data_IF_102716323496
#
_entry.id   IF_102716323496
#
_cell.length_a   1.000
_cell.length_b   1.000
_cell.length_c   1.000
_cell.angle_alpha   90.00
_cell.angle_beta   90.00
_cell.angle_gamma   90.00
#
_symmetry.space_group_name_H-M   'P 1'
#
loop_
_entity.id
_entity.type
_entity.pdbx_description
1 polymer ?
#
# COMPACT_ATOMS: atom_id res chain seq x y z
N UNK A 1 -10.37 -12.94 -21.28
CA UNK A 1 -10.77 -13.09 -20.88
C UNK A 1 -11.65 -11.93 -20.86
N UNK A 2 -12.54 -11.86 -21.00
CA UNK A 2 -13.52 -11.04 -20.82
C UNK A 2 -12.25 -10.34 -20.05
N UNK A 3 -11.57 -10.47 -19.11
CA UNK A 3 -11.19 -8.95 -18.82
C UNK A 3 -10.08 -9.14 -19.04
N UNK A 4 -10.09 -7.82 -19.76
CA UNK A 4 -8.11 -7.33 -20.06
C UNK A 4 -7.82 -6.42 -19.26
N UNK A 5 -6.71 -6.52 -19.36
CA UNK A 5 -5.98 -5.53 -18.31
C UNK A 5 -6.40 -4.44 -18.38
N UNK A 6 -6.92 -3.83 -18.93
CA UNK A 6 -7.70 -2.16 -19.32
C UNK A 6 -8.97 -2.09 -17.83
N UNK A 7 -9.67 -3.21 -18.36
CA UNK A 7 -10.46 -3.57 -17.23
C UNK A 7 -10.16 -4.07 -16.05
N UNK A 8 -9.20 -4.00 -15.53
CA UNK A 8 -8.71 -4.59 -14.11
C UNK A 8 -8.59 -3.00 -13.40
N UNK A 9 -8.86 -3.24 -11.95
CA UNK A 9 -8.55 -2.13 -11.31
C UNK A 9 -7.06 -1.85 -11.23
N UNK A 10 -7.06 -0.70 -11.23
CA UNK A 10 -5.23 0.06 -11.08
C UNK A 10 -5.67 -0.97 -9.14
N UNK A 11 -4.27 -1.30 -9.14
CA UNK A 11 -3.39 -1.79 -8.13
C UNK A 11 -2.44 -1.90 -7.88
N UNK A 12 -1.87 -1.81 -6.77
CA UNK A 12 -0.20 -2.22 -6.36
C UNK A 12 0.46 -2.00 -5.39
N UNK A 13 1.21 -2.65 -4.98
CA UNK A 13 2.22 -2.74 -3.87
C UNK A 13 3.08 -1.65 -3.12
N UNK A 14 3.54 -1.14 -2.54
CA UNK A 14 4.56 -0.72 -2.18
C UNK A 14 4.92 -1.20 -1.07
N UNK A 15 7.00 -1.61 -1.14
CA UNK A 15 7.05 -2.04 0.11
C UNK A 15 8.38 -0.80 0.97
N UNK A 16 8.31 -1.61 1.82
CA UNK A 16 9.27 -0.35 2.91
C UNK A 16 10.12 -1.57 3.67
N UNK A 17 11.23 -0.77 4.00
CA UNK A 17 12.09 -1.17 4.80
C UNK A 17 11.63 -1.22 6.70
N UNK A 18 12.19 -2.14 6.75
CA UNK A 18 12.19 -2.95 8.41
C UNK A 18 11.77 -1.26 8.93
N UNK A 19 10.55 -1.37 9.94
CA UNK A 19 10.33 -0.48 10.82
C UNK A 19 10.68 0.97 9.92
N UNK A 20 10.37 1.01 8.90
CA UNK A 20 9.80 2.99 8.42
C UNK A 20 9.04 2.75 7.91
N UNK A 21 8.41 4.05 7.68
CA UNK A 21 7.22 3.82 6.48
C UNK A 21 7.18 5.28 5.57
N UNK A 22 8.34 5.49 5.26
CA UNK A 22 9.31 6.29 4.49
C UNK A 22 9.18 5.98 2.95
N UNK A 23 8.30 6.76 2.03
CA UNK A 23 8.59 6.27 0.45
C UNK A 23 10.13 6.02 -0.18
N UNK A 24 10.79 5.12 -0.34
CA UNK A 24 11.62 5.39 -1.53
C UNK A 24 11.86 6.31 -2.93
N UNK A 25 12.25 6.28 -3.53
CA UNK A 25 12.66 7.25 -4.50
C UNK A 25 11.40 6.25 -5.53
N UNK A 26 12.10 4.74 -5.55
CA UNK A 26 10.96 3.90 -6.21
C UNK A 26 9.81 4.02 -6.32
N UNK A 27 9.64 4.19 -4.89
CA UNK A 27 8.24 3.85 -4.42
C UNK A 27 7.08 5.01 -4.73
N UNK A 28 7.92 6.36 -5.08
CA UNK A 28 7.71 7.29 -4.73
C UNK A 28 6.90 7.56 -6.51
N UNK A 29 8.08 6.75 -7.44
CA UNK A 29 7.87 6.42 -9.03
C UNK A 29 6.00 6.12 -8.96
N UNK A 30 6.50 4.78 -8.16
CA UNK A 30 5.32 3.76 -8.54
C UNK A 30 3.65 4.57 -8.40
N UNK A 31 4.05 5.14 -7.06
CA UNK A 31 3.21 5.69 -6.45
C UNK A 31 2.33 7.16 -7.17
N UNK A 32 3.29 7.76 -8.02
CA UNK A 32 2.71 8.82 -9.11
C UNK A 32 2.52 8.36 -10.27
N UNK A 33 2.55 7.01 -10.82
CA UNK A 33 1.87 6.04 -11.97
C UNK A 33 0.71 5.81 -11.58
N UNK A 34 0.75 5.41 -10.16
CA UNK A 34 -1.00 4.45 -9.94
C UNK A 34 -1.49 5.96 -9.14
N UNK A 35 -1.19 7.27 -9.46
CA UNK A 35 -2.29 8.39 -8.95
C UNK A 35 -2.87 8.60 -10.82
N UNK A 36 -1.69 9.00 -11.27
CA UNK A 36 -2.53 8.66 -12.61
C UNK A 36 -3.51 8.02 -13.42
N UNK A 37 -3.17 6.60 -12.90
CA UNK A 37 -4.01 5.65 -13.48
C UNK A 37 -5.63 5.86 -12.49
N UNK A 38 -5.34 6.62 -11.49
CA UNK A 38 -6.57 6.26 -10.40
C UNK A 38 -7.20 7.72 -10.98
N UNK A 39 -6.30 8.78 -11.28
CA UNK A 39 -7.47 9.45 -11.61
C UNK A 39 -7.99 9.66 -13.70
N UNK A 40 -7.21 8.83 -13.78
CA UNK A 40 -7.87 8.64 -15.33
C UNK A 40 -8.97 7.99 -15.32
N UNK A 41 -9.25 6.93 -14.45
CA UNK A 41 -10.27 6.07 -14.16
C UNK A 41 -11.17 6.36 -13.21
N UNK A 42 -11.22 7.52 -12.51
CA UNK A 42 -12.11 7.82 -11.69
C UNK A 42 -12.60 7.23 -10.47
N UNK A 43 -10.88 6.06 -10.10
CA UNK A 43 -11.22 5.02 -9.34
C UNK A 43 -11.32 5.51 -7.58
N UNK A 44 -12.05 4.28 -6.90
CA UNK A 44 -12.04 4.71 -4.86
C UNK A 44 -11.04 4.05 -4.84
N UNK A 45 -10.03 4.00 -3.79
CA UNK A 45 -9.59 2.88 -4.12
C UNK A 45 -8.99 2.91 -1.96
N UNK A 46 -8.64 1.41 -1.84
CA UNK A 46 -8.66 1.17 0.00
C UNK A 46 -7.21 0.86 -0.64
N UNK A 47 -6.34 1.64 0.59
CA UNK A 47 -4.74 1.23 0.92
C UNK A 47 -4.25 0.36 1.81
N UNK A 48 -4.07 -0.90 1.88
CA UNK A 48 -3.70 -1.27 3.50
C UNK A 48 -2.35 -1.35 3.54
N UNK A 49 -2.42 -1.29 4.70
CA UNK A 49 -1.23 -1.09 5.75
C UNK A 49 -0.70 -2.32 6.35
N UNK A 50 0.38 -2.76 6.03
CA UNK A 50 0.91 -4.30 6.25
C UNK A 50 1.96 -4.19 7.17
N UNK A 51 2.81 -4.80 7.73
CA UNK A 51 3.78 -5.29 8.69
C UNK A 51 4.05 -6.66 8.95
N UNK A 52 5.67 -7.05 9.09
CA UNK A 52 6.28 -7.91 9.26
C UNK A 52 5.84 -8.41 10.63
N UNK A 53 5.94 -9.61 11.16
CA UNK A 53 5.67 -10.37 12.52
C UNK A 53 6.47 -9.56 13.62
N UNK A 54 7.35 -8.91 13.30
CA UNK A 54 8.17 -8.52 14.64
C UNK A 54 7.82 -7.08 15.02
N UNK A 55 7.91 -7.27 16.74
CA UNK A 55 7.20 -6.39 17.14
C UNK A 55 5.56 -6.39 17.88
N UNK A 56 5.34 -5.42 18.49
CA UNK A 56 3.64 -5.79 18.99
C UNK A 56 3.18 -5.80 18.04
N UNK A 57 2.11 -6.14 18.69
CA UNK A 57 0.56 -6.11 17.33
C UNK A 57 -0.31 -4.49 17.09
N UNK A 58 -0.21 -4.22 18.65
CA UNK A 58 -0.26 -2.83 18.37
C UNK A 58 0.73 -1.64 17.40
N UNK A 59 2.06 -1.86 17.94
CA UNK A 59 3.07 -0.83 17.08
C UNK A 59 2.60 -1.32 15.91
N UNK A 60 2.54 -2.35 15.06
CA UNK A 60 2.47 -2.77 13.82
C UNK A 60 0.93 -2.11 13.56
N UNK A 61 -0.13 -2.34 13.81
CA UNK A 61 -0.93 -1.57 13.76
C UNK A 61 -1.08 0.02 13.31
N UNK A 62 -0.31 0.24 14.31
CA UNK A 62 -0.05 1.51 14.47
C UNK A 62 1.12 2.13 12.89
N UNK A 63 2.29 0.76 12.96
CA UNK A 63 3.21 1.01 11.87
C UNK A 63 2.29 1.03 10.40
N UNK A 64 1.47 0.07 10.56
CA UNK A 64 0.69 -0.22 8.86
C UNK A 64 -0.14 0.73 8.22
N UNK A 65 -0.96 1.66 9.49
CA UNK A 65 -1.69 2.84 9.34
C UNK A 65 -0.55 4.06 8.75
N UNK A 66 0.59 4.02 9.50
CA UNK A 66 1.55 5.13 8.62
C UNK A 66 2.05 4.51 6.98
N UNK A 67 2.18 3.22 7.10
CA UNK A 67 2.60 2.88 5.71
C UNK A 67 1.79 3.33 4.86
N UNK A 68 0.47 2.73 5.25
CA UNK A 68 -0.73 3.79 4.19
C UNK A 68 -1.09 4.93 3.82
N UNK A 69 -0.91 5.80 4.61
CA UNK A 69 -0.91 7.44 5.08
C UNK A 69 0.30 7.64 4.57
N UNK A 70 1.22 6.89 4.08
CA UNK A 70 1.80 7.58 3.33
C UNK A 70 2.02 7.71 1.80
N UNK A 71 1.26 6.47 2.01
CA UNK A 71 1.01 6.54 0.31
C UNK A 71 -0.57 7.27 0.04
N UNK A 72 -1.36 7.02 0.94
CA UNK A 72 -2.34 8.45 0.49
C UNK A 72 -1.86 9.74 0.32
N UNK A 73 -0.95 9.96 1.39
CA UNK A 73 -0.67 11.18 1.04
C UNK A 73 0.25 11.72 -0.32
N UNK A 74 0.81 11.03 -0.61
CA UNK A 74 1.50 11.24 -2.10
C UNK A 74 0.47 11.29 -2.96
N UNK A 75 -0.43 10.09 -3.29
CA UNK A 75 -1.53 10.18 -4.28
C UNK A 75 -2.37 11.31 -3.98
N UNK A 76 -2.76 11.90 -3.07
CA UNK A 76 -3.43 13.24 -2.92
C UNK A 76 -2.56 14.54 -3.49
N UNK A 77 -0.96 14.71 -3.51
CA UNK A 77 -0.40 15.49 -3.89
C UNK A 77 -0.16 15.10 -5.36
N UNK A 78 -0.23 14.02 -5.55
CA UNK A 78 -0.48 14.29 -7.30
C UNK A 78 -1.76 13.94 -7.77
N UNK A 79 -2.65 14.90 -7.05
CA UNK A 79 -3.96 15.31 -7.46
C UNK A 79 -5.06 14.10 -7.46
N UNK A 80 -4.94 13.23 -6.32
CA UNK A 80 -6.25 11.59 -6.38
C UNK A 80 -6.87 12.81 -5.37
N UNK A 81 -8.50 12.49 -5.33
CA UNK A 81 -9.09 13.64 -3.95
C UNK A 81 -8.97 12.31 -2.95
N UNK A 82 -8.87 12.82 -1.68
CA UNK A 82 -9.41 12.96 -0.44
C UNK A 82 -10.09 11.78 -0.35
N UNK A 83 -11.45 12.77 -0.92
CA UNK A 83 -12.34 11.41 -0.84
C UNK A 83 -12.94 10.11 -1.30
N UNK A 84 -11.83 10.27 -2.78
CA UNK A 84 -11.49 9.03 -3.36
C UNK A 84 -10.61 7.22 -2.45
N UNK A 85 -9.97 7.75 -1.81
CA UNK A 85 -8.67 7.09 -0.58
C UNK A 85 -9.85 6.62 0.59
N UNK A 86 -9.44 5.25 1.05
CA UNK A 86 -9.73 4.82 2.10
C UNK A 86 -8.24 4.66 3.06
N UNK A 87 -8.15 4.17 3.99
CA UNK A 87 -6.71 3.70 4.87
C UNK A 87 -7.21 2.83 5.59
N UNK A 88 -6.47 2.08 5.39
CA UNK A 88 -6.60 0.99 6.63
C UNK A 88 -5.48 0.25 7.12
N UNK A 89 -5.18 -0.20 8.01
CA UNK A 89 -3.97 -0.82 8.94
C UNK A 89 -4.27 -2.59 9.32
N UNK A 90 -3.90 -3.27 8.71
CA UNK A 90 -3.79 -4.80 9.26
C UNK A 90 -2.64 -5.62 10.09
N UNK A 91 -1.86 -4.24 10.63
CA UNK A 91 -0.45 -4.44 10.87
C UNK A 91 0.29 -6.06 10.29
N UNK A 92 0.28 -6.89 11.46
CA UNK A 92 1.29 -7.95 11.04
C UNK A 92 -0.19 -9.23 10.98
N UNK A 93 -1.57 -9.24 10.95
CA UNK A 93 -2.16 -9.87 10.92
C UNK A 93 -2.46 -10.69 9.83
N UNK A 94 -2.42 -10.01 8.26
CA UNK A 94 -2.33 -10.64 6.93
C UNK A 94 -1.20 -11.24 6.39
N UNK A 95 -0.51 -11.70 6.63
CA UNK A 95 0.81 -12.31 5.65
C UNK A 95 0.83 -12.61 4.43
N UNK A 96 1.60 -12.42 4.08
CA UNK A 96 1.64 -12.98 2.12
C UNK A 96 2.73 -13.89 2.07
N UNK A 97 3.73 -14.03 2.76
CA UNK A 97 4.71 -15.22 3.32
C UNK A 97 5.17 -15.15 4.72
N UNK A 98 4.94 -16.64 5.38
CA UNK A 98 5.23 -17.11 6.27
C UNK A 98 6.18 -18.07 7.10
N UNK A 99 7.54 -17.08 6.63
CA UNK A 99 8.89 -17.77 7.47
C UNK A 99 9.26 -16.57 8.13
N UNK A 100 10.31 -17.16 8.96
CA UNK A 100 10.40 -16.12 9.73
C UNK A 100 12.17 -15.83 9.28
N UNK A 101 12.27 -14.97 8.31
CA UNK A 101 13.92 -14.35 7.63
C UNK A 101 13.26 -13.25 6.78
N UNK A 102 14.45 -12.96 6.38
CA UNK A 102 14.30 -11.57 5.87
C UNK A 102 13.31 -11.54 4.32
N UNK A 103 13.78 -12.73 3.95
CA UNK A 103 12.81 -13.08 2.62
C UNK A 103 11.35 -13.19 2.62
N UNK A 104 10.29 -13.67 3.63
CA UNK A 104 9.11 -13.48 4.10
C UNK A 104 9.24 -11.92 4.62
N UNK A 105 10.17 -11.54 5.58
CA UNK A 105 9.49 -10.40 6.23
C UNK A 105 9.76 -9.30 5.04
N UNK A 106 10.26 -8.90 3.95
CA UNK A 106 10.37 -8.18 3.30
C UNK A 106 9.04 -8.26 2.36
N UNK A 107 8.50 -9.30 2.09
CA UNK A 107 7.54 -9.56 1.01
C UNK A 107 6.08 -8.87 2.17
N UNK A 108 5.91 -8.74 3.49
CA UNK A 108 4.92 -8.74 4.35
C UNK A 108 4.98 -6.96 4.84
N UNK A 109 6.23 -6.25 4.85
CA UNK A 109 5.87 -5.18 5.07
C UNK A 109 5.62 -4.54 3.84
N UNK A 110 4.57 -3.67 3.96
CA UNK A 110 3.90 -3.55 2.21
C UNK A 110 2.88 -2.12 2.68
N UNK A 111 2.41 -1.91 1.40
CA UNK A 111 0.93 -0.92 1.45
C UNK A 111 0.53 -1.42 0.36
N UNK A 112 -0.68 -1.68 -0.16
CA UNK A 112 -1.31 -2.42 -1.17
C UNK A 112 -2.65 -1.37 -1.17
N UNK A 113 -2.50 -0.83 -2.85
CA UNK A 113 -3.66 -0.40 -2.94
C UNK A 113 -4.70 -1.29 -4.03
N UNK A 114 -5.70 -0.94 -3.45
CA UNK A 114 -6.49 -2.28 -3.83
C UNK A 114 -7.61 -0.94 -4.32
N UNK A 115 -8.53 -1.56 -5.67
CA UNK A 115 -9.61 -0.11 -5.99
C UNK A 115 -11.07 -0.74 -5.47
N UNK A 116 -11.88 -0.17 -5.29
CA UNK A 116 -13.31 -0.66 -4.88
C UNK A 116 -14.16 -0.39 -5.35
#
# INVERSE_FOLDING_TARGET
>A
SEYSDSDNPVEGTIYFEYDKYNLSASAVSEVRALANSIKSSSSKVRIEGHCDERGTREYNLALGEKRANAVSELLQVNGVSSNSITTVSYGEEKPVAYGSNESSWSKNRRAVVKVL
#
